data_IF_763903335432
#
_entry.id   IF_763903335432
#
_cell.length_a   1.000
_cell.length_b   1.000
_cell.length_c   1.000
_cell.angle_alpha   90.00
_cell.angle_beta   90.00
_cell.angle_gamma   90.00
#
_symmetry.space_group_name_H-M   'P 1'
#
loop_
_entity.id
_entity.type
_entity.pdbx_description
1 polymer ?
#
# COMPACT_ATOMS: atom_id res chain seq x y z
N UNK A 1 64.84 -22.49 -20.76
CA UNK A 1 64.55 -21.21 -20.20
C UNK A 1 63.41 -21.12 -20.08
N UNK A 2 62.69 -20.59 -19.21
CA UNK A 2 61.60 -19.74 -18.96
C UNK A 2 60.33 -21.03 -18.81
N UNK A 3 59.30 -19.87 -17.76
CA UNK A 3 58.79 -20.84 -17.29
C UNK A 3 57.07 -20.16 -17.04
N UNK A 4 56.25 -21.68 -16.11
CA UNK A 4 54.70 -21.23 -15.56
C UNK A 4 53.53 -21.20 -16.77
N UNK A 5 52.70 -22.03 -16.57
CA UNK A 5 51.58 -21.81 -16.35
C UNK A 5 50.57 -22.92 -15.49
N UNK A 6 50.13 -22.74 -14.14
CA UNK A 6 49.30 -23.04 -13.42
C UNK A 6 48.25 -23.26 -14.06
N UNK A 7 47.26 -24.42 -14.31
CA UNK A 7 45.80 -24.22 -14.42
C UNK A 7 44.72 -25.15 -13.36
N UNK A 8 44.12 -24.19 -12.84
CA UNK A 8 42.95 -24.19 -12.16
C UNK A 8 42.23 -25.99 -11.55
N UNK A 9 42.45 -25.77 -10.72
CA UNK A 9 41.53 -27.20 -10.12
C UNK A 9 40.38 -26.83 -9.65
N UNK A 10 39.02 -27.24 -11.24
CA UNK A 10 37.67 -26.93 -11.31
C UNK A 10 36.80 -27.52 -9.89
N UNK A 11 36.63 -25.97 -9.11
CA UNK A 11 36.16 -26.24 -8.07
C UNK A 11 34.00 -26.67 -8.84
N UNK A 12 34.03 -27.65 -7.93
CA UNK A 12 32.14 -28.35 -8.55
C UNK A 12 31.64 -27.05 -8.11
N UNK A 13 30.46 -27.03 -9.09
CA UNK A 13 28.91 -26.00 -8.73
C UNK A 13 28.34 -26.32 -7.96
N UNK A 14 28.07 -27.09 -7.17
CA UNK A 14 27.04 -27.62 -6.51
C UNK A 14 27.10 -27.20 -4.89
N UNK A 15 28.07 -27.16 -4.54
CA UNK A 15 28.33 -26.06 -3.02
C UNK A 15 27.36 -24.76 -3.31
N UNK A 16 27.98 -24.27 -4.47
CA UNK A 16 27.37 -22.36 -4.30
C UNK A 16 25.86 -22.80 -4.78
N UNK A 17 25.18 -23.68 -5.01
CA UNK A 17 23.92 -23.57 -4.79
C UNK A 17 22.76 -23.96 -3.74
N UNK A 18 23.78 -24.91 -2.47
CA UNK A 18 22.74 -25.17 -1.55
C UNK A 18 22.95 -23.52 -0.58
N UNK A 19 24.37 -22.97 -1.13
CA UNK A 19 24.65 -21.81 0.28
C UNK A 19 23.52 -20.45 -0.12
N UNK A 20 23.68 -20.28 -1.62
CA UNK A 20 22.49 -19.42 -1.98
C UNK A 20 20.67 -19.45 -1.72
N UNK A 21 20.27 -20.67 -1.35
CA UNK A 21 19.25 -21.16 -0.64
C UNK A 21 18.98 -20.73 0.61
N UNK A 22 20.07 -21.19 1.72
CA UNK A 22 19.89 -21.14 2.92
C UNK A 22 20.05 -19.61 3.19
N UNK A 23 20.22 -18.90 1.96
CA UNK A 23 20.90 -17.05 2.54
C UNK A 23 19.33 -16.27 2.35
N UNK A 24 18.60 -17.06 1.62
CA UNK A 24 16.98 -16.49 1.18
C UNK A 24 16.10 -16.86 2.68
N UNK A 25 16.33 -18.15 2.86
CA UNK A 25 16.11 -18.67 3.90
C UNK A 25 15.76 -17.55 5.40
N UNK A 26 17.30 -16.90 5.58
CA UNK A 26 17.57 -16.52 6.64
C UNK A 26 17.07 -14.38 6.93
N UNK A 27 16.41 -14.23 5.65
CA UNK A 27 16.00 -12.82 5.27
C UNK A 27 13.85 -12.60 5.63
N UNK A 28 13.43 -14.41 6.01
CA UNK A 28 12.07 -14.02 5.95
C UNK A 28 11.92 -14.57 7.52
N UNK A 29 11.70 -13.79 8.71
CA UNK A 29 10.61 -14.03 9.68
C UNK A 29 10.30 -15.40 10.08
N UNK A 30 10.14 -16.07 11.22
CA UNK A 30 9.29 -17.12 11.17
C UNK A 30 7.82 -16.64 11.56
N UNK A 31 6.58 -17.43 10.95
CA UNK A 31 5.42 -17.28 11.29
C UNK A 31 5.37 -17.01 12.83
N UNK A 32 5.74 -17.66 13.72
CA UNK A 32 5.73 -17.00 15.12
C UNK A 32 6.23 -15.79 15.59
N UNK A 33 7.04 -15.76 14.70
CA UNK A 33 7.87 -14.54 15.05
C UNK A 33 6.94 -13.45 14.32
N UNK A 34 6.59 -13.70 13.17
CA UNK A 34 5.56 -12.68 12.58
C UNK A 34 3.86 -12.46 13.36
N UNK A 35 3.68 -13.37 13.94
CA UNK A 35 2.59 -13.57 14.99
C UNK A 35 2.90 -12.59 16.02
N UNK A 36 4.23 -12.58 16.93
CA UNK A 36 4.02 -11.68 18.04
C UNK A 36 4.04 -9.93 17.98
N UNK A 37 5.44 -10.28 16.42
CA UNK A 37 5.96 -9.11 16.14
C UNK A 37 3.67 -8.07 16.15
N UNK A 38 3.13 -9.39 14.95
CA UNK A 38 1.99 -8.20 14.51
C UNK A 38 1.12 -8.28 15.63
N UNK A 39 0.78 -8.79 17.13
CA UNK A 39 0.06 -8.79 18.40
C UNK A 39 0.67 -7.47 18.90
N UNK A 40 2.12 -7.41 18.94
CA UNK A 40 2.33 -6.33 19.87
C UNK A 40 2.23 -4.96 18.79
N UNK A 41 2.06 -4.84 17.73
CA UNK A 41 1.63 -3.72 17.00
C UNK A 41 0.38 -3.46 16.96
N UNK A 42 -0.83 -4.65 16.95
CA UNK A 42 -2.15 -3.89 17.49
C UNK A 42 -2.23 -3.45 18.59
N UNK A 43 -1.20 -3.47 19.97
CA UNK A 43 -1.59 -2.95 21.11
C UNK A 43 -0.90 -1.35 21.11
N UNK A 44 0.13 -1.31 20.07
CA UNK A 44 1.24 0.03 20.35
C UNK A 44 1.32 0.38 19.48
N UNK A 45 0.09 0.56 18.14
CA UNK A 45 0.02 1.03 17.00
C UNK A 45 0.68 2.28 16.13
N UNK A 46 1.06 3.59 17.28
CA UNK A 46 1.54 4.60 16.83
C UNK A 46 3.10 5.18 17.31
N UNK A 47 3.95 4.28 18.17
CA UNK A 47 4.95 4.20 18.31
C UNK A 47 5.44 3.07 19.51
N UNK A 48 6.66 1.95 19.04
CA UNK A 48 7.00 1.48 19.55
C UNK A 48 8.01 2.18 20.64
N UNK A 49 8.11 1.71 21.81
CA UNK A 49 9.08 2.11 22.65
C UNK A 49 10.48 1.93 22.63
N UNK A 50 11.70 2.83 23.03
CA UNK A 50 12.98 1.83 22.46
C UNK A 50 13.58 0.65 23.56
N UNK A 51 12.88 0.35 25.04
CA UNK A 51 13.15 -0.19 25.34
C UNK A 51 12.24 -1.30 24.81
N UNK A 52 10.83 -1.44 24.80
CA UNK A 52 9.83 -2.58 24.75
C UNK A 52 10.71 -2.66 22.76
N UNK A 53 11.02 -1.93 22.13
CA UNK A 53 11.94 -2.56 20.48
C UNK A 53 13.32 -3.71 21.11
N UNK A 54 14.01 -3.16 21.98
CA UNK A 54 15.16 -3.92 22.83
C UNK A 54 14.73 -5.58 23.00
N UNK A 55 13.07 -5.42 23.96
CA UNK A 55 12.93 -6.44 24.50
C UNK A 55 12.42 -7.57 23.47
N UNK A 56 11.26 -7.27 22.45
CA UNK A 56 11.05 -7.60 21.88
C UNK A 56 11.90 -8.50 20.41
N UNK A 57 12.98 -7.46 20.28
CA UNK A 57 14.30 -8.09 19.65
C UNK A 57 14.74 -9.41 20.44
N UNK A 58 15.18 -9.00 21.56
CA UNK A 58 15.59 -10.30 22.52
C UNK A 58 14.83 -11.34 22.27
N UNK A 59 13.69 -11.19 22.74
CA UNK A 59 12.57 -12.25 22.76
C UNK A 59 12.50 -13.09 21.54
N UNK A 60 12.70 -12.66 19.99
CA UNK A 60 12.22 -12.78 19.05
C UNK A 60 13.83 -13.58 18.59
N UNK A 61 15.14 -12.88 18.91
CA UNK A 61 16.59 -13.56 18.42
C UNK A 61 16.96 -12.41 17.01
N UNK A 62 16.22 -11.55 17.40
CA UNK A 62 16.05 -10.68 16.19
C UNK A 62 16.81 -9.32 16.29
N UNK A 63 17.77 -9.01 15.36
CA UNK A 63 18.50 -7.84 15.65
C UNK A 63 17.31 -6.43 15.91
N UNK A 64 17.60 -5.22 16.60
CA UNK A 64 16.99 -4.40 16.68
C UNK A 64 16.47 -3.81 16.03
N UNK A 65 17.48 -3.77 14.57
CA UNK A 65 17.42 -3.27 13.43
C UNK A 65 16.07 -3.65 12.54
N UNK A 66 16.12 -5.04 12.61
CA UNK A 66 15.11 -5.83 11.97
C UNK A 66 13.43 -5.49 12.31
N UNK A 67 13.45 -5.60 14.04
CA UNK A 67 12.05 -4.96 14.22
C UNK A 67 11.96 -3.50 13.46
N UNK A 68 12.80 -2.47 13.52
CA UNK A 68 12.41 -1.23 13.47
C UNK A 68 11.63 -1.29 11.93
N UNK A 69 12.90 -1.81 10.71
CA UNK A 69 12.34 -2.26 9.81
C UNK A 69 10.55 -2.68 9.23
N UNK A 70 10.49 -3.93 10.27
CA UNK A 70 9.47 -4.63 10.31
C UNK A 70 8.43 -3.42 10.48
N UNK A 71 8.33 -2.73 11.87
CA UNK A 71 7.39 -1.18 12.02
C UNK A 71 7.18 -0.34 11.29
N UNK A 72 8.34 0.12 10.45
CA UNK A 72 8.65 0.73 9.30
C UNK A 72 7.49 0.18 8.37
N UNK A 73 7.83 -1.07 7.64
CA UNK A 73 6.97 -1.60 6.45
C UNK A 73 5.48 -1.69 6.93
N UNK A 74 5.43 -2.30 8.22
CA UNK A 74 3.73 -2.61 8.95
C UNK A 74 3.22 -1.26 8.70
N UNK A 75 3.81 -0.08 8.76
CA UNK A 75 2.83 1.05 9.28
C UNK A 75 2.65 1.80 7.67
N UNK A 76 3.89 1.68 6.92
CA UNK A 76 3.64 2.10 5.61
C UNK A 76 2.25 1.69 4.52
N UNK A 77 2.17 -0.17 4.92
CA UNK A 77 1.26 -0.58 4.12
C UNK A 77 -0.45 -0.69 5.06
N UNK A 78 0.08 -0.41 6.57
CA UNK A 78 -1.30 0.21 6.77
C UNK A 78 -2.05 1.38 6.69
N UNK A 79 -0.60 2.35 6.38
CA UNK A 79 -1.82 3.59 5.81
C UNK A 79 -1.82 3.69 4.27
N UNK A 80 -0.86 2.95 3.41
CA UNK A 80 -1.68 2.58 1.71
C UNK A 80 -2.87 1.89 1.62
N UNK A 81 -3.08 0.92 2.86
CA UNK A 81 -4.24 0.45 2.85
C UNK A 81 -5.91 1.66 3.52
N UNK A 82 -5.31 2.15 4.20
CA UNK A 82 -6.15 3.54 4.81
C UNK A 82 -6.18 4.34 3.82
N UNK A 83 -5.00 5.16 2.92
CA UNK A 83 -5.23 6.07 1.95
C UNK A 83 -6.31 5.05 1.10
N UNK A 84 -6.01 3.94 0.07
CA UNK A 84 -6.68 3.36 -0.34
C UNK A 84 -8.13 3.10 -0.20
N UNK A 85 -8.89 2.80 1.24
CA UNK A 85 -9.99 2.81 1.64
C UNK A 85 -10.60 4.68 1.81
N UNK A 86 -10.07 5.68 1.90
CA UNK A 86 -10.02 6.72 2.41
C UNK A 86 -10.96 7.07 0.40
N UNK A 87 -9.66 7.33 -0.14
CA UNK A 87 -10.04 7.42 -1.42
C UNK A 87 -10.89 6.44 -2.31
N UNK A 88 -11.52 5.14 -2.22
CA UNK A 88 -12.32 4.89 -2.23
C UNK A 88 -14.18 5.23 -2.12
N UNK A 89 -13.82 5.86 -0.97
CA UNK A 89 -14.70 6.39 -0.43
C UNK A 89 -14.89 7.70 -0.95
N UNK A 90 -14.12 8.16 -0.57
CA UNK A 90 -14.24 9.94 -1.63
C UNK A 90 -14.63 9.57 -3.15
N UNK A 91 -14.11 9.06 -3.79
CA UNK A 91 -15.01 8.63 -5.56
C UNK A 91 -16.10 7.81 -5.33
N UNK A 92 -16.83 7.34 -3.81
CA UNK A 92 -18.05 6.76 -4.10
C UNK A 92 -19.06 8.45 -3.90
N UNK A 93 -18.51 8.72 -2.91
CA UNK A 93 -19.32 10.13 -2.74
C UNK A 93 -18.90 10.93 -3.95
N UNK A 94 -18.08 11.52 -4.80
CA UNK A 94 -18.06 11.94 -5.81
C UNK A 94 -18.98 11.73 -7.31
N UNK A 95 -19.19 10.27 -7.47
CA UNK A 95 -20.01 10.00 -8.46
C UNK A 95 -21.72 9.57 -7.89
N UNK A 96 -21.98 9.91 -7.11
CA UNK A 96 -23.49 10.14 -5.99
C UNK A 96 -23.58 11.36 -6.48
N UNK A 97 -22.49 12.44 -5.98
CA UNK A 97 -22.92 13.90 -6.09
C UNK A 97 -22.91 14.48 -7.83
N UNK A 98 -21.70 13.44 -8.59
CA UNK A 98 -22.22 13.78 -9.97
C UNK A 98 -23.45 13.32 -10.61
N UNK A 99 -24.01 12.05 -10.27
CA UNK A 99 -25.28 11.40 -10.42
C UNK A 99 -26.42 12.56 -10.30
N UNK A 100 -26.10 13.18 -9.22
CA UNK A 100 -27.59 14.26 -8.67
C UNK A 100 -27.78 15.34 -9.39
N UNK A 101 -26.12 16.25 -9.57
CA UNK A 101 -26.02 16.76 -10.65
C UNK A 101 -26.60 17.03 -12.23
N UNK A 102 -26.11 16.32 -12.77
CA UNK A 102 -26.42 15.36 -14.05
C UNK A 102 -27.91 15.14 -13.66
N UNK A 103 -29.02 14.59 -13.32
CA UNK A 103 -30.39 14.67 -12.92
C UNK A 103 -30.81 16.17 -12.80
N UNK A 104 -30.26 16.74 -11.71
CA UNK A 104 -30.74 18.29 -11.84
C UNK A 104 -30.82 19.19 -13.19
N UNK A 105 -29.77 19.10 -13.49
CA UNK A 105 -29.72 19.16 -15.54
C UNK A 105 -30.49 18.94 -16.51
N UNK A 106 -30.77 17.18 -16.19
CA UNK A 106 -31.76 17.27 -16.90
C UNK A 106 -33.58 17.66 -16.75
N UNK A 107 -33.28 17.97 -14.79
CA UNK A 107 -34.08 18.72 -14.43
C UNK A 107 -34.84 19.81 -15.01
N UNK A 108 -33.52 20.62 -14.78
CA UNK A 108 -34.00 22.46 -15.22
C UNK A 108 -34.28 22.43 -17.15
N UNK A 109 -33.19 21.05 -18.24
CA UNK A 109 -33.28 21.72 -19.11
C UNK A 109 -34.91 20.88 -19.60
N UNK A 110 -35.60 19.87 -19.28
CA UNK A 110 -37.11 19.34 -19.17
C UNK A 110 -38.06 20.60 -18.95
N UNK A 111 -37.31 21.34 -17.84
CA UNK A 111 -38.42 22.54 -17.72
C UNK A 111 -38.31 23.69 -18.00
N UNK A 112 -37.00 24.04 -18.51
CA UNK A 112 -36.76 24.68 -19.72
C UNK A 112 -38.02 24.86 -21.22
N UNK A 113 -37.48 23.49 -21.57
CA UNK A 113 -38.60 22.94 -22.73
C UNK A 113 -40.39 23.30 -22.50
N UNK A 114 -40.76 23.19 -21.44
CA UNK A 114 -41.90 23.12 -20.88
C UNK A 114 -42.16 24.30 -20.99
N UNK A 115 -41.84 25.49 -20.65
CA UNK A 115 -41.69 26.97 -20.58
C UNK A 115 -42.04 27.85 -21.46
N UNK A 116 -41.07 27.08 -22.64
CA UNK A 116 -40.57 27.36 -23.81
C UNK A 116 -41.84 26.82 -24.58
N UNK A 117 -42.41 25.83 -24.69
CA UNK A 117 -43.78 25.45 -24.70
C UNK A 117 -44.85 26.00 -24.54
N UNK A 118 -44.88 26.64 -23.13
CA UNK A 118 -46.07 27.20 -22.59
C UNK A 118 -46.68 28.58 -23.23
N UNK A 119 -45.40 28.91 -23.37
CA UNK A 119 -44.90 30.46 -23.61
C UNK A 119 -44.56 30.55 -24.94
N UNK A 120 -44.94 30.54 -25.97
CA UNK A 120 -44.05 30.55 -27.36
C UNK A 120 -43.89 32.28 -27.94
N UNK A 121 -45.03 33.20 -27.31
CA UNK A 121 -44.95 34.09 -27.74
C UNK A 121 -44.03 35.05 -26.87
N UNK A 122 -43.00 34.90 -26.04
CA UNK A 122 -42.45 35.45 -24.72
C UNK A 122 -41.07 35.62 -25.99
N UNK A 123 -40.84 35.06 -26.52
CA UNK A 123 -39.35 35.13 -28.12
C UNK A 123 -39.91 36.30 -29.31
N UNK A 124 -39.35 37.53 -29.13
CA UNK A 124 -39.54 38.17 -30.19
C UNK A 124 -40.78 39.30 -29.54
N UNK A 125 -40.89 40.17 -28.87
CA UNK A 125 -41.05 41.32 -29.19
C UNK A 125 -40.73 42.73 -28.01
N UNK A 126 -39.04 42.78 -28.18
CA UNK A 126 -38.09 43.59 -27.66
C UNK A 126 -37.37 44.54 -29.14
N UNK A 127 -38.23 45.96 -29.36
CA UNK A 127 -37.79 46.96 -29.70
C UNK A 127 -36.55 47.45 -29.18
#
# INVERSE_FOLDING_TARGET
MIERRKDDSAASPEAKRKKKSKMKNKRRFSDEQIRLLESIFESESTKLEPRKKMQVATELGLQPRQVAIWFQNKRARWKSKQIEHDYAQLRANYDSLASGFESLIKEKESLLLEVIIAFPESNFSGN
#
